data_IF_195391715531
#
_entry.id   IF_195391715531
#
_cell.length_a   1.000
_cell.length_b   1.000
_cell.length_c   1.000
_cell.angle_alpha   90.00
_cell.angle_beta   90.00
_cell.angle_gamma   90.00
#
_symmetry.space_group_name_H-M   'P 1'
#
loop_
_entity.id
_entity.type
_entity.pdbx_description
1 polymer ?
#
# COMPACT_ATOMS: atom_id res chain seq x y z
N UNK A 1 -15.05 -27.35 25.48
CA UNK A 1 -14.63 -26.89 23.90
C UNK A 1 -14.64 -26.13 23.26
N UNK A 2 -12.95 -25.76 23.55
CA UNK A 2 -12.77 -24.44 23.48
C UNK A 2 -12.65 -23.84 21.44
N UNK A 3 -13.61 -23.02 21.55
CA UNK A 3 -13.48 -22.33 20.75
C UNK A 3 -12.07 -21.97 19.94
N UNK A 4 -11.42 -22.51 19.40
CA UNK A 4 -9.94 -22.11 18.33
C UNK A 4 -10.25 -21.02 17.87
N UNK A 5 -11.14 -19.83 18.20
CA UNK A 5 -11.36 -19.03 17.04
C UNK A 5 -9.86 -18.86 16.34
N UNK A 6 -10.24 -19.34 14.67
CA UNK A 6 -9.18 -19.37 13.60
C UNK A 6 -8.65 -17.59 14.01
N UNK A 7 -7.98 -17.25 14.15
CA UNK A 7 -7.45 -15.96 14.66
C UNK A 7 -6.68 -15.72 12.86
N UNK A 8 -7.64 -14.56 12.90
CA UNK A 8 -7.36 -14.60 11.22
C UNK A 8 -5.82 -13.32 11.27
N UNK A 9 -4.84 -13.59 10.45
CA UNK A 9 -3.43 -12.42 10.25
C UNK A 9 -4.60 -11.29 9.10
N UNK A 10 -4.51 -9.96 9.61
CA UNK A 10 -4.50 -8.93 8.67
C UNK A 10 -2.82 -8.69 8.30
N UNK A 11 -3.20 -8.35 7.46
CA UNK A 11 -1.35 -7.34 6.86
C UNK A 11 -2.57 -5.96 5.98
N UNK A 12 -1.76 -4.95 6.24
CA UNK A 12 -2.41 -3.93 5.63
C UNK A 12 -1.21 -2.79 5.18
N UNK A 13 -1.19 -1.99 4.11
CA UNK A 13 -0.94 -0.98 3.60
C UNK A 13 -0.36 0.62 4.36
N UNK A 14 -1.97 0.99 4.81
CA UNK A 14 -2.34 2.50 5.36
C UNK A 14 -2.20 2.48 7.13
N UNK A 15 -1.78 2.99 8.10
CA UNK A 15 -1.67 3.31 9.10
C UNK A 15 -3.08 3.13 9.62
N UNK A 16 -3.45 4.58 9.34
CA UNK A 16 -5.10 4.83 10.20
C UNK A 16 -5.96 3.60 9.58
N UNK A 17 -6.08 2.48 8.83
CA UNK A 17 -6.80 1.61 8.88
C UNK A 17 -5.84 0.54 9.68
N UNK A 18 -4.93 0.41 10.21
CA UNK A 18 -4.11 -0.53 10.97
C UNK A 18 -5.06 -0.60 12.36
N UNK A 19 -4.95 0.86 12.49
CA UNK A 19 -5.44 1.82 13.95
C UNK A 19 -7.02 1.35 14.04
N UNK A 20 -7.81 1.83 13.00
CA UNK A 20 -9.36 1.43 12.82
C UNK A 20 -9.32 0.02 13.43
N UNK A 21 -8.93 -1.18 12.62
CA UNK A 21 -8.90 -2.38 12.67
C UNK A 21 -8.36 -2.83 14.19
N UNK A 22 -7.49 -2.17 15.06
CA UNK A 22 -7.55 -2.35 16.75
C UNK A 22 -8.17 -2.22 17.38
N UNK A 23 -8.93 -0.73 16.58
CA UNK A 23 -9.74 -0.51 17.74
C UNK A 23 -11.47 -0.74 18.09
N UNK A 24 -11.33 -1.53 16.82
CA UNK A 24 -12.77 -2.57 16.50
C UNK A 24 -12.30 -4.07 17.29
N UNK A 25 -11.42 -4.24 17.69
CA UNK A 25 -11.05 -5.43 18.76
C UNK A 25 -9.55 -6.82 17.72
N UNK A 26 -9.65 -5.97 16.61
CA UNK A 26 -8.74 -7.19 15.77
C UNK A 26 -7.32 -7.49 16.14
N UNK A 27 -6.81 -8.45 16.65
CA UNK A 27 -5.43 -8.57 17.71
C UNK A 27 -4.15 -8.62 16.51
N UNK A 28 -4.33 -9.30 15.30
CA UNK A 28 -3.31 -9.94 14.53
C UNK A 28 -3.28 -9.21 13.24
N UNK A 29 -2.88 -7.40 13.39
CA UNK A 29 -2.84 -6.54 12.23
C UNK A 29 -1.49 -6.39 12.43
N UNK A 30 -0.74 -6.06 11.22
CA UNK A 30 0.32 -5.94 10.79
C UNK A 30 0.22 -4.91 9.47
N UNK A 31 1.44 -4.17 9.51
CA UNK A 31 1.21 -2.86 9.55
C UNK A 31 2.58 -2.85 8.45
N UNK A 32 2.59 -3.32 7.31
CA UNK A 32 3.66 -2.34 6.20
C UNK A 32 4.13 -1.06 6.17
N UNK A 33 5.05 -0.31 6.19
CA UNK A 33 5.14 0.84 6.92
C UNK A 33 5.50 1.46 4.91
N UNK A 34 5.91 0.73 4.09
CA UNK A 34 6.83 0.50 2.98
C UNK A 34 5.83 1.70 2.09
N UNK A 35 6.14 2.34 1.42
CA UNK A 35 6.17 3.20 0.65
C UNK A 35 5.67 2.75 -0.97
N UNK A 36 5.04 1.95 -1.48
CA UNK A 36 5.03 0.94 -2.57
C UNK A 36 4.63 1.83 -3.72
N UNK A 37 4.33 3.11 -3.74
CA UNK A 37 4.08 3.87 -5.10
C UNK A 37 5.40 4.71 -5.26
N UNK A 38 6.45 4.17 -4.99
CA UNK A 38 7.92 5.37 -5.45
C UNK A 38 8.97 4.28 -5.41
N UNK A 39 9.81 4.82 -6.22
CA UNK A 39 11.25 4.39 -6.24
C UNK A 39 11.66 3.18 -6.89
N UNK A 40 12.67 2.88 -7.25
CA UNK A 40 13.21 1.81 -7.75
C UNK A 40 13.37 0.35 -6.25
N UNK A 41 12.33 -0.23 -6.69
CA UNK A 41 12.35 -1.24 -5.43
C UNK A 41 13.18 -1.97 -6.23
N UNK A 42 15.11 -1.83 -5.72
CA UNK A 42 16.08 -2.70 -6.06
C UNK A 42 16.09 -3.79 -4.86
N UNK A 43 15.13 -5.06 -5.94
CA UNK A 43 15.42 -6.71 -5.27
C UNK A 43 15.03 -6.54 -3.95
N UNK A 44 13.82 -5.88 -3.66
CA UNK A 44 13.54 -6.36 -2.35
C UNK A 44 12.55 -7.59 -1.90
N UNK A 45 13.92 -8.54 -1.38
CA UNK A 45 13.47 -9.75 -0.98
C UNK A 45 12.52 -10.16 0.44
N UNK A 46 12.77 -8.97 1.09
CA UNK A 46 12.14 -9.55 2.48
C UNK A 46 11.22 -8.56 2.54
N UNK A 47 9.94 -8.42 2.96
CA UNK A 47 8.62 -8.03 3.17
C UNK A 47 8.65 -7.62 4.99
N UNK A 48 9.38 -8.69 5.55
CA UNK A 48 9.34 -8.87 6.62
C UNK A 48 10.02 -7.20 7.58
N UNK A 49 11.15 -6.79 6.88
CA UNK A 49 11.74 -6.13 7.27
C UNK A 49 11.52 -4.68 7.66
N UNK A 50 10.10 -4.48 6.78
CA UNK A 50 8.62 -3.31 6.53
C UNK A 50 7.76 -3.62 7.38
N UNK A 51 7.51 -4.54 8.13
CA UNK A 51 6.46 -4.87 9.03
C UNK A 51 6.76 -4.24 10.47
N UNK A 52 5.89 -3.42 10.80
CA UNK A 52 5.86 -2.93 12.16
C UNK A 52 5.53 -3.38 13.25
N UNK A 53 6.77 -4.37 13.69
CA UNK A 53 6.20 -5.12 15.08
C UNK A 53 6.06 -4.49 16.29
N UNK A 54 5.82 -3.16 16.40
CA UNK A 54 6.04 -2.61 17.70
C UNK A 54 4.54 -2.70 18.71
N UNK A 55 4.14 -3.11 17.91
CA UNK A 55 2.34 -3.71 18.80
C UNK A 55 2.78 -5.12 19.23
N UNK A 56 3.63 -5.98 18.77
CA UNK A 56 3.47 -7.17 19.23
C UNK A 56 5.04 -7.34 20.61
N UNK A 57 4.08 -8.36 21.79
CA UNK A 57 5.51 -8.15 22.96
C UNK A 57 6.08 -9.67 22.63
N UNK A 58 5.98 -10.22 21.53
CA UNK A 58 6.84 -11.39 21.22
C UNK A 58 7.19 -11.09 19.76
N UNK A 59 7.79 -10.56 18.94
CA UNK A 59 8.36 -10.19 18.07
C UNK A 59 8.39 -11.64 17.02
N UNK A 60 9.30 -12.52 17.79
CA UNK A 60 9.42 -13.63 17.38
C UNK A 60 8.01 -14.91 17.15
N UNK A 61 7.66 -14.78 18.01
CA UNK A 61 6.07 -15.40 17.63
C UNK A 61 4.79 -14.96 16.81
N UNK A 62 5.12 -13.20 16.71
CA UNK A 62 4.58 -12.67 15.83
C UNK A 62 4.84 -13.16 13.91
N UNK A 63 5.87 -13.13 14.11
CA UNK A 63 6.71 -13.65 12.43
C UNK A 63 6.23 -15.20 12.37
N UNK A 64 6.26 -16.00 13.37
CA UNK A 64 6.35 -17.20 13.02
C UNK A 64 4.73 -17.77 12.63
N UNK A 65 3.89 -17.07 13.68
CA UNK A 65 2.65 -17.00 13.36
C UNK A 65 2.15 -16.61 11.82
N UNK A 66 2.34 -14.93 11.54
CA UNK A 66 2.55 -14.70 10.15
C UNK A 66 3.29 -15.66 8.96
N UNK A 67 3.79 -16.28 9.20
CA UNK A 67 4.35 -17.51 8.07
C UNK A 67 4.07 -18.69 7.72
N UNK A 68 3.08 -18.77 9.13
CA UNK A 68 2.46 -20.11 9.43
C UNK A 68 0.74 -20.38 8.89
N UNK A 69 0.50 -18.94 9.49
CA UNK A 69 -1.20 -19.15 9.63
C UNK A 69 -1.74 -18.57 8.46
N UNK A 70 -2.83 -18.04 7.94
CA UNK A 70 -3.57 -17.85 6.98
C UNK A 70 -3.43 -16.16 7.45
N UNK A 71 -3.68 -15.47 6.02
CA UNK A 71 -3.28 -13.99 5.83
C UNK A 71 -4.61 -13.27 4.89
N UNK A 72 -5.12 -12.59 5.41
CA UNK A 72 -5.77 -11.33 4.53
C UNK A 72 -5.51 -9.97 4.43
N UNK A 73 -4.94 -10.08 2.76
CA UNK A 73 -4.30 -8.76 2.92
C UNK A 73 -5.47 -7.69 2.51
N UNK A 74 -5.40 -6.63 3.24
CA UNK A 74 -6.51 -5.60 3.05
C UNK A 74 -5.67 -4.33 1.87
N UNK A 75 -6.22 -4.37 0.55
CA UNK A 75 -5.96 -3.13 -0.40
C UNK A 75 -7.11 -2.33 -0.55
N UNK A 76 -6.21 -1.50 -0.96
CA UNK A 76 -7.66 -0.24 -1.63
C UNK A 76 -7.13 0.44 -2.97
N UNK A 77 -7.99 0.72 -3.43
CA UNK A 77 -7.86 1.37 -5.39
C UNK A 77 -6.76 2.59 -4.80
N UNK A 78 -6.19 2.89 -4.18
CA UNK A 78 -4.78 4.18 -4.13
C UNK A 78 -3.14 3.11 -4.88
N UNK A 79 -2.59 3.49 -5.49
CA UNK A 79 -1.31 3.32 -6.23
C UNK A 79 -0.71 2.28 -5.01
N UNK A 80 -0.04 2.76 -3.75
CA UNK A 80 0.53 2.31 -3.00
C UNK A 80 -0.18 1.15 -2.03
N UNK A 81 -1.18 0.90 -2.30
CA UNK A 81 -1.49 -0.54 -1.58
C UNK A 81 -1.77 -1.40 -2.32
N UNK A 82 -2.36 -1.36 -3.70
CA UNK A 82 -2.33 -2.13 -4.99
C UNK A 82 -0.72 -2.79 -5.04
N UNK A 83 -0.19 -1.84 -4.69
CA UNK A 83 1.45 -2.28 -5.26
C UNK A 83 2.10 -3.09 -4.16
N UNK A 84 1.73 -2.99 -3.34
CA UNK A 84 1.81 -3.69 -1.45
C UNK A 84 1.29 -4.87 -1.90
N UNK A 85 0.12 -4.97 -2.35
CA UNK A 85 -0.67 -6.39 -2.83
C UNK A 85 0.06 -7.05 -3.40
N UNK A 86 0.41 -6.36 -4.38
CA UNK A 86 1.63 -7.49 -5.14
C UNK A 86 2.83 -8.11 -4.58
N UNK A 87 3.08 -7.16 -4.15
CA UNK A 87 4.48 -7.13 -3.42
C UNK A 87 4.16 -8.17 -2.49
N UNK A 88 3.11 -8.03 -1.20
CA UNK A 88 2.51 -9.15 -0.17
C UNK A 88 2.60 -10.64 -1.30
N UNK A 89 1.89 -10.55 -1.90
CA UNK A 89 1.11 -11.86 -2.68
C UNK A 89 2.43 -12.34 -3.12
N UNK A 90 3.26 -11.52 -4.05
CA UNK A 90 4.51 -11.94 -4.16
C UNK A 90 5.71 -12.67 -3.40
N UNK A 91 5.83 -12.23 -2.29
CA UNK A 91 6.61 -12.79 -0.75
C UNK A 91 5.98 -13.94 -0.27
N UNK A 92 4.48 -13.60 0.08
CA UNK A 92 3.96 -15.17 0.39
C UNK A 92 3.71 -16.34 -0.31
N UNK A 93 3.85 -15.66 -1.82
CA UNK A 93 3.86 -16.92 -2.61
C UNK A 93 4.54 -18.36 -2.41
N UNK A 94 6.28 -17.43 -2.01
CA UNK A 94 7.28 -18.66 -1.59
C UNK A 94 7.31 -19.06 -0.30
N UNK A 95 6.68 -18.53 0.48
CA UNK A 95 6.09 -19.12 1.86
C UNK A 95 4.61 -20.18 1.99
N UNK A 96 4.31 -20.66 0.73
CA UNK A 96 3.29 -21.40 0.66
C UNK A 96 1.87 -21.08 1.58
N UNK A 97 1.94 -19.70 2.10
CA UNK A 97 0.76 -19.54 3.04
C UNK A 97 -0.52 -19.33 2.30
N UNK A 98 -2.18 -19.85 3.06
CA UNK A 98 -2.84 -19.16 2.41
C UNK A 98 -3.47 -17.78 2.28
N UNK A 99 -4.11 -17.48 1.41
CA UNK A 99 -3.64 -16.15 1.16
C UNK A 99 -5.37 -15.93 0.38
N UNK A 100 -5.97 -15.05 1.45
CA UNK A 100 -6.71 -13.86 1.34
C UNK A 100 -7.06 -12.83 0.84
N UNK A 101 -7.36 -12.13 0.18
CA UNK A 101 -7.27 -10.70 -0.19
C UNK A 101 -8.76 -9.97 0.09
N UNK A 102 -9.00 -8.62 0.60
CA UNK A 102 -10.35 -7.78 0.74
C UNK A 102 -9.50 -6.78 0.10
N UNK A 103 -10.63 -5.60 -0.84
CA UNK A 103 -10.65 -4.71 -1.26
C UNK A 103 -11.94 -3.88 -1.30
N UNK A 104 -11.85 -2.39 -1.22
CA UNK A 104 -13.40 -1.88 -1.19
C UNK A 104 -14.12 -2.12 -2.43
N UNK A 105 -15.76 -2.55 -2.26
CA UNK A 105 -16.33 -2.45 -3.81
C UNK A 105 -16.51 -1.72 -4.55
N UNK A 106 -15.99 -1.30 -5.13
CA UNK A 106 -16.31 -0.51 -6.12
C UNK A 106 -18.12 -0.59 -6.79
N UNK A 107 -18.71 -1.30 -6.77
CA UNK A 107 -20.04 -1.31 -7.10
C UNK A 107 -20.96 -0.89 -5.38
N UNK A 108 -20.54 -0.83 -4.29
CA UNK A 108 -21.06 -0.30 -3.11
C UNK A 108 -21.13 0.77 -3.08
N UNK A 109 -19.94 1.89 -2.95
CA UNK A 109 -19.30 2.82 -2.88
C UNK A 109 -18.15 3.65 -3.98
N UNK A 110 -18.68 3.71 -5.27
CA UNK A 110 -17.85 4.81 -6.36
C UNK A 110 -16.76 5.99 -5.69
N UNK A 111 -17.14 6.36 -4.74
CA UNK A 111 -16.35 7.35 -3.44
C UNK A 111 -15.55 6.79 -2.69
N UNK A 112 -15.14 5.51 -2.65
CA UNK A 112 -14.67 5.05 -1.30
C UNK A 112 -13.36 4.60 -2.42
N UNK A 113 -11.82 5.17 -1.76
CA UNK A 113 -10.79 4.63 -2.48
C UNK A 113 -9.92 4.15 -1.46
N UNK A 114 -10.40 4.35 -0.54
CA UNK A 114 -9.53 3.75 0.90
C UNK A 114 -10.27 3.25 1.92
N UNK A 115 -10.24 1.69 2.56
CA UNK A 115 -11.02 1.29 3.82
C UNK A 115 -11.18 2.52 4.95
N UNK A 116 -10.01 3.62 5.17
CA UNK A 116 -9.60 4.20 5.89
C UNK A 116 -10.81 5.75 5.95
N UNK A 117 -11.51 4.99 4.92
CA UNK A 117 -12.48 6.23 4.32
C UNK A 117 -13.98 6.05 4.68
N UNK A 118 -13.84 4.63 5.30
CA UNK A 118 -15.11 4.03 6.23
C UNK A 118 -15.09 4.05 8.01
N UNK A 119 -15.87 4.09 8.42
CA UNK A 119 -15.80 4.02 9.79
C UNK A 119 -15.66 2.72 10.54
N UNK A 120 -14.80 2.46 11.77
CA UNK A 120 -14.34 1.08 11.96
C UNK A 120 -15.17 -0.17 11.73
N UNK A 121 -16.34 0.14 12.38
CA UNK A 121 -17.41 -0.96 12.21
C UNK A 121 -17.38 -1.34 10.81
N UNK A 122 -18.59 -0.41 10.04
CA UNK A 122 -17.88 -0.73 8.47
C UNK A 122 -17.42 -1.23 7.63
N UNK A 123 -15.90 -1.06 8.08
CA UNK A 123 -14.10 -1.81 7.64
C UNK A 123 -14.49 -3.33 7.87
N UNK A 124 -15.13 -4.06 8.95
CA UNK A 124 -15.47 -5.40 9.01
C UNK A 124 -16.85 -5.77 8.21
N UNK A 125 -17.62 -5.32 8.24
CA UNK A 125 -18.90 -5.68 7.23
C UNK A 125 -18.19 -6.01 5.76
N UNK A 126 -17.60 -4.92 5.45
CA UNK A 126 -16.54 -4.77 3.77
C UNK A 126 -15.33 -6.03 3.71
N UNK A 127 -15.06 -6.41 4.74
CA UNK A 127 -13.67 -6.45 4.47
C UNK A 127 -14.24 -7.97 4.51
N UNK A 128 -15.44 -8.53 5.32
CA UNK A 128 -15.70 -9.73 5.24
C UNK A 128 -16.57 -10.47 4.13
N UNK A 129 -17.32 -9.02 2.95
CA UNK A 129 -18.26 -9.57 2.25
C UNK A 129 -17.10 -9.48 1.11
N UNK A 130 -16.29 -8.36 0.90
CA UNK A 130 -15.22 -8.22 -0.63
C UNK A 130 -14.15 -9.46 0.00
N UNK A 131 -14.37 -10.45 0.66
CA UNK A 131 -12.75 -11.59 1.36
C UNK A 131 -12.66 -12.42 0.46
N UNK A 132 -12.20 -12.62 -0.87
CA UNK A 132 -12.03 -13.50 -1.58
C UNK A 132 -10.41 -13.96 -1.44
N UNK A 133 -10.46 -15.63 -1.73
CA UNK A 133 -9.21 -16.72 -1.09
C UNK A 133 -8.81 -16.40 -2.37
N UNK A 134 -7.31 -16.57 -2.68
CA UNK A 134 -6.69 -16.58 -3.86
C UNK A 134 -6.51 -18.05 -4.25
N UNK A 135 -6.63 -18.55 -5.73
CA UNK A 135 -6.06 -19.43 -6.22
C UNK A 135 -4.08 -19.44 -6.45
N UNK A 136 -3.81 -20.54 -6.27
CA UNK A 136 -2.99 -20.36 -7.43
C UNK A 136 -2.24 -20.11 -8.56
N UNK A 137 -3.22 -20.14 -9.04
CA UNK A 137 -3.33 -19.28 -10.48
C UNK A 137 -2.98 -17.82 -10.52
N UNK A 138 -4.30 -17.45 -9.78
CA UNK A 138 -4.58 -15.87 -9.31
C UNK A 138 -2.82 -15.45 -8.52
N UNK A 139 -2.42 -16.18 -8.07
CA UNK A 139 -1.13 -15.58 -6.96
C UNK A 139 -0.22 -15.67 -7.69
N UNK A 140 -0.11 -16.64 -8.86
CA UNK A 140 1.46 -16.75 -10.04
C UNK A 140 0.70 -15.32 -11.21
N UNK A 141 -0.41 -15.02 -11.33
CA UNK A 141 -0.51 -13.95 -12.31
C UNK A 141 0.03 -12.76 -11.38
N UNK A 142 -0.18 -12.39 -10.40
CA UNK A 142 0.22 -11.13 -9.10
C UNK A 142 1.80 -11.49 -9.28
N UNK A 143 2.02 -12.66 -9.02
CA UNK A 143 3.55 -12.30 -8.76
C UNK A 143 4.42 -12.07 -10.12
N UNK A 144 3.81 -12.52 -11.44
CA UNK A 144 4.01 -12.40 -12.73
C UNK A 144 4.30 -10.84 -12.82
N UNK A 145 3.28 -10.27 -12.67
CA UNK A 145 2.67 -8.88 -12.67
C UNK A 145 3.96 -8.38 -11.62
N UNK A 146 3.99 -8.48 -10.90
CA UNK A 146 5.06 -7.96 -9.35
C UNK A 146 6.33 -7.79 -10.31
N UNK A 147 6.96 -8.95 -10.87
CA UNK A 147 8.12 -9.09 -11.44
C UNK A 147 8.29 -8.18 -12.92
N UNK A 148 6.89 -7.90 -13.55
CA UNK A 148 7.39 -7.09 -15.02
C UNK A 148 7.36 -5.38 -14.38
N UNK A 149 6.40 -4.96 -13.01
CA UNK A 149 6.82 -3.87 -12.21
C UNK A 149 7.87 -3.57 -11.87
N UNK A 150 8.17 -4.54 -11.17
CA UNK A 150 9.80 -4.34 -10.49
C UNK A 150 10.89 -3.93 -12.29
N UNK A 151 11.06 -5.47 -12.84
CA UNK A 151 12.02 -5.25 -14.21
C UNK A 151 11.90 -3.92 -15.21
N UNK A 152 10.48 -3.28 -15.42
CA UNK A 152 10.05 -1.79 -15.81
C UNK A 152 10.14 -0.84 -15.06
N UNK A 153 10.44 -1.07 -13.70
CA UNK A 153 10.83 0.67 -13.10
C UNK A 153 9.06 1.58 -12.86
N UNK A 154 8.43 0.69 -13.43
CA UNK A 154 6.71 0.92 -13.06
C UNK A 154 6.08 1.21 -12.27
N UNK A 155 6.59 1.16 -11.00
CA UNK A 155 5.68 1.33 -9.86
C UNK A 155 5.31 3.03 -10.01
N UNK A 156 5.62 4.29 -10.51
CA UNK A 156 5.20 5.39 -10.27
C UNK A 156 3.24 5.13 -11.23
N UNK A 157 2.34 4.96 -10.15
CA UNK A 157 0.87 5.12 -10.48
C UNK A 157 -0.21 6.23 -10.40
N UNK A 158 -0.88 6.52 -10.86
CA UNK A 158 -1.93 7.69 -11.09
C UNK A 158 -2.87 6.82 -10.86
N UNK A 159 -4.12 7.85 -9.87
CA UNK A 159 -5.04 7.71 -9.99
C UNK A 159 -5.81 8.68 -11.16
N UNK A 160 -6.10 8.22 -12.96
CA UNK A 160 -6.71 9.31 -13.50
C UNK A 160 -7.83 9.21 -14.41
N UNK A 161 -8.93 9.86 -14.53
CA UNK A 161 -10.25 9.40 -15.49
C UNK A 161 -10.84 8.04 -14.74
N UNK A 162 -10.45 8.02 -13.63
CA UNK A 162 -11.33 7.01 -13.13
C UNK A 162 -10.76 5.52 -13.35
N UNK A 163 -9.40 5.50 -13.39
CA UNK A 163 -8.72 4.48 -13.10
C UNK A 163 -7.20 4.42 -12.84
N UNK A 164 -6.73 3.65 -12.85
CA UNK A 164 -5.27 2.96 -12.07
C UNK A 164 -4.11 3.68 -14.07
N UNK A 165 -3.61 4.23 -13.75
CA UNK A 165 -2.82 4.19 -14.85
C UNK A 165 -1.24 4.01 -14.07
N UNK A 166 -0.42 3.24 -15.01
CA UNK A 166 1.10 3.33 -14.65
C UNK A 166 1.55 4.61 -15.59
N UNK A 167 2.61 5.50 -14.81
CA UNK A 167 3.49 6.39 -15.89
C UNK A 167 5.06 6.45 -15.21
N UNK A 168 5.55 7.07 -16.56
CA UNK A 168 6.68 7.17 -16.35
C UNK A 168 7.50 7.98 -15.33
N UNK A 169 8.54 8.07 -14.98
CA UNK A 169 9.40 8.91 -13.42
C UNK A 169 8.70 10.32 -13.85
N UNK A 170 9.28 10.76 -14.90
CA UNK A 170 9.28 12.15 -15.29
C UNK A 170 7.77 12.60 -14.93
N UNK A 171 7.34 11.74 -14.95
CA UNK A 171 5.02 12.56 -15.11
C UNK A 171 4.68 13.31 -14.34
N UNK A 172 5.55 14.15 -13.19
CA UNK A 172 5.61 14.71 -12.20
C UNK A 172 6.24 16.66 -12.59
N UNK A 173 7.35 16.01 -13.58
CA UNK A 173 8.03 17.14 -13.64
C UNK A 173 7.49 18.43 -13.88
N UNK A 174 6.53 18.51 -14.89
CA UNK A 174 6.14 19.95 -15.03
C UNK A 174 5.22 20.35 -13.57
N UNK A 175 4.39 19.54 -12.86
CA UNK A 175 4.00 19.87 -11.51
C UNK A 175 5.20 20.37 -10.99
N UNK A 176 6.24 19.87 -10.53
CA UNK A 176 7.52 19.94 -9.73
C UNK A 176 7.60 21.28 -10.39
N UNK A 177 8.18 21.64 -11.64
CA UNK A 177 8.75 22.86 -12.05
C UNK A 177 7.57 24.03 -12.19
N UNK A 178 6.39 24.04 -12.25
CA UNK A 178 5.41 24.61 -11.34
C UNK A 178 5.22 25.35 -10.11
N UNK A 179 5.22 24.73 -9.26
CA UNK A 179 5.85 25.13 -8.10
C UNK A 179 7.26 25.66 -7.53
N UNK A 180 7.81 25.14 -7.86
CA UNK A 180 9.99 25.43 -7.33
C UNK A 180 9.79 26.77 -8.38
N UNK A 181 8.99 27.24 -9.30
CA UNK A 181 9.35 28.92 -10.03
C UNK A 181 8.71 29.38 -9.22
N UNK A 182 7.49 29.03 -8.34
CA UNK A 182 6.92 30.01 -7.25
C UNK A 182 7.49 30.63 -5.88
N UNK A 183 8.43 29.53 -5.92
CA UNK A 183 9.38 30.01 -4.71
C UNK A 183 10.67 29.30 -4.39
N UNK A 184 11.54 30.20 -3.72
CA UNK A 184 12.61 30.27 -3.51
C UNK A 184 13.84 28.81 -3.56
N UNK A 185 14.24 28.11 -4.51
CA UNK A 185 14.91 27.18 -4.66
C UNK A 185 15.77 26.38 -3.60
N UNK A 186 16.12 27.37 -2.54
CA UNK A 186 16.84 26.67 -1.59
C UNK A 186 16.08 25.97 -0.18
N UNK A 187 14.95 26.07 0.02
CA UNK A 187 13.62 25.97 1.09
C UNK A 187 12.26 24.35 0.42
N UNK A 188 13.48 23.38 0.55
CA UNK A 188 12.33 22.44 0.13
C UNK A 188 11.33 21.77 1.31
N UNK A 189 11.96 22.29 2.39
CA UNK A 189 10.79 22.45 3.47
C UNK A 189 9.69 23.17 3.04
N UNK A 190 9.73 24.43 2.65
CA UNK A 190 8.66 24.96 2.15
C UNK A 190 7.74 24.64 1.03
N UNK A 191 8.57 23.96 -0.17
CA UNK A 191 8.25 23.37 -1.52
C UNK A 191 7.67 21.97 -1.07
N UNK A 192 7.88 21.39 -0.55
CA UNK A 192 7.09 19.96 -0.34
C UNK A 192 6.47 20.12 0.23
N UNK A 193 5.39 20.81 0.82
CA UNK A 193 3.58 21.02 1.47
C UNK A 193 2.87 21.24 0.06
N UNK A 194 3.70 22.07 -0.38
CA UNK A 194 3.01 22.73 -1.95
C UNK A 194 2.52 21.62 -2.96
N UNK A 195 3.96 20.98 -3.04
CA UNK A 195 3.74 19.83 -4.07
C UNK A 195 2.65 18.78 -3.66
N UNK A 196 2.74 18.69 -2.48
CA UNK A 196 1.69 17.39 -1.96
C UNK A 196 0.28 17.67 -2.09
N UNK A 197 -0.11 18.54 -1.62
CA UNK A 197 -1.05 19.49 -2.21
C UNK A 197 -1.88 19.64 -3.80
N UNK A 198 -1.01 20.87 -4.72
CA UNK A 198 -1.00 19.80 -6.07
C UNK A 198 -1.17 18.61 -6.40
N UNK A 199 -0.62 17.82 -5.86
CA UNK A 199 -0.93 16.39 -6.08
C UNK A 199 -2.12 15.62 -5.64
N UNK A 200 -2.43 15.81 -4.51
CA UNK A 200 -3.79 15.66 -3.68
C UNK A 200 -5.06 16.11 -4.44
N UNK A 201 -4.64 17.54 -5.48
CA UNK A 201 -5.87 18.23 -5.66
C UNK A 201 -6.08 17.56 -6.64
N UNK A 202 -4.91 17.65 -7.66
CA UNK A 202 -5.32 17.21 -8.92
C UNK A 202 -5.18 15.62 -9.13
N UNK A 203 -4.59 14.72 -8.68
CA UNK A 203 -4.57 13.23 -8.80
C UNK A 203 -4.95 12.49 -7.57
N UNK A 204 -5.80 13.13 -6.64
CA UNK A 204 -6.38 12.82 -5.42
C UNK A 204 -5.28 11.36 -4.54
N UNK A 205 -4.17 11.83 -4.55
CA UNK A 205 -2.94 10.95 -4.08
C UNK A 205 -1.84 12.13 -3.61
N UNK A 206 -1.12 11.62 -2.40
CA UNK A 206 0.27 12.02 -2.32
C UNK A 206 1.21 11.29 -2.76
N UNK A 207 2.80 11.66 -2.77
CA UNK A 207 3.69 10.71 -3.42
C UNK A 207 4.73 10.75 -2.12
N UNK A 208 5.41 10.14 -1.84
CA UNK A 208 6.60 9.65 -1.20
C UNK A 208 7.31 11.33 -0.86
N UNK A 209 7.50 12.17 0.05
CA UNK A 209 8.39 13.02 0.43
C UNK A 209 9.87 12.66 -0.44
N UNK A 210 10.13 11.70 -0.28
CA UNK A 210 11.96 11.34 -1.16
C UNK A 210 11.42 11.17 -2.18
N UNK A 211 10.53 11.07 -2.78
CA UNK A 211 10.64 10.95 -4.44
C UNK A 211 10.37 12.27 -4.63
N UNK A 212 10.13 13.19 -4.48
CA UNK A 212 9.97 14.50 -4.86
C UNK A 212 11.15 15.12 -4.83
N UNK A 213 11.84 14.85 -3.20
CA UNK A 213 13.05 15.30 -2.97
C UNK A 213 14.78 14.79 -4.15
N UNK A 214 14.59 13.82 -4.51
CA UNK A 214 15.10 12.88 -5.38
C UNK A 214 14.87 13.66 -6.81
N UNK A 215 13.77 13.40 -7.39
CA UNK A 215 13.72 14.33 -8.57
C UNK A 215 13.71 15.48 -8.53
N UNK A 216 13.10 16.24 -7.15
CA UNK A 216 13.60 18.11 -7.48
C UNK A 216 15.21 18.18 -7.26
N UNK A 217 15.89 17.15 -6.70
CA UNK A 217 17.24 17.14 -6.90
C UNK A 217 18.12 16.85 -7.41
N UNK A 218 17.55 16.34 -8.87
CA UNK A 218 18.28 15.78 -10.02
C UNK A 218 18.11 16.98 -11.39
N UNK A 219 16.28 17.39 -11.23
CA UNK A 219 16.01 18.43 -12.07
C UNK A 219 16.12 19.27 -12.27
N UNK A 220 15.86 20.25 -10.76
CA UNK A 220 15.44 21.28 -10.05
C UNK A 220 16.74 22.53 -9.64
N UNK A 221 18.08 21.57 -9.76
CA UNK A 221 18.89 22.07 -9.66
C UNK A 221 19.73 22.53 -10.72
#
# INVERSE_FOLDING_TARGET
>A
MDSERNVMNYLVFDRNLANSLRVIGIKQVYYCDRDYSVFHIENDENLLEYIRWEDFSDIASAEEVLLKDQLTILYSLCPAELCGLYAAVSFFYRKKIRIYISGPDVAYNQNVISYSDLFPLEIIESVEVNKVRLTEYQREKIYKKWNEIIQTQSNLRIWKNGKLQNVVDEYFDDDFKFIVRQKPKDDFANILPSIQLLLRGKYHFGINPRYIEWRCSKELG
#
